data_IF_874965895046
#
_entry.id   IF_874965895046
#
_cell.length_a   1.000
_cell.length_b   1.000
_cell.length_c   1.000
_cell.angle_alpha   90.00
_cell.angle_beta   90.00
_cell.angle_gamma   90.00
#
_symmetry.space_group_name_H-M   'P 1'
#
loop_
_entity.id
_entity.type
_entity.pdbx_description
1 polymer ?
#
# COMPACT_ATOMS: atom_id res chain seq x y z
N UNK A 1 -5.54 10.72 10.65
CA UNK A 1 -5.25 12.09 12.09
C UNK A 1 -6.03 11.34 13.22
N UNK A 2 -6.44 10.29 12.83
CA UNK A 2 -6.56 9.36 14.46
C UNK A 2 -5.61 9.07 14.98
N UNK A 3 -4.29 8.61 14.32
CA UNK A 3 -2.92 7.69 15.12
C UNK A 3 -2.47 9.17 15.77
N UNK A 4 -2.64 10.40 15.36
CA UNK A 4 -1.32 11.34 15.14
C UNK A 4 -1.83 12.70 15.71
N UNK A 5 -3.71 12.20 16.07
CA UNK A 5 -4.52 13.85 17.03
C UNK A 5 -4.07 14.42 17.61
N UNK A 6 -2.85 13.90 18.45
CA UNK A 6 -2.17 14.73 19.35
C UNK A 6 -1.08 15.85 19.12
N UNK A 7 -0.31 15.41 17.73
CA UNK A 7 0.46 15.65 17.48
C UNK A 7 0.52 16.78 16.33
N UNK A 8 -0.90 17.00 15.61
CA UNK A 8 -1.36 17.61 15.17
C UNK A 8 -1.79 19.01 15.42
N UNK A 9 -1.24 20.20 14.70
CA UNK A 9 -1.69 21.24 15.05
C UNK A 9 -2.46 21.99 14.23
N UNK A 10 -2.93 21.27 13.14
CA UNK A 10 -4.02 21.26 12.68
C UNK A 10 -4.97 20.33 12.24
N UNK A 11 -6.89 20.86 11.61
CA UNK A 11 -7.66 19.87 11.76
C UNK A 11 -7.81 20.04 9.95
N UNK A 12 -7.27 18.73 9.94
CA UNK A 12 -7.39 18.60 8.12
C UNK A 12 -8.52 18.58 7.54
N UNK A 13 -9.78 18.40 8.06
CA UNK A 13 -11.16 18.66 7.47
C UNK A 13 -11.44 20.14 7.53
N UNK A 14 -11.14 20.67 8.76
CA UNK A 14 -11.55 22.18 8.82
C UNK A 14 -10.92 23.14 8.22
N UNK A 15 -9.35 22.95 8.47
CA UNK A 15 -8.38 23.94 8.01
C UNK A 15 -7.86 24.04 6.47
N UNK A 16 -8.16 22.57 5.81
CA UNK A 16 -7.56 22.63 4.41
C UNK A 16 -8.85 22.65 3.03
N UNK A 17 -8.65 22.98 2.10
CA UNK A 17 -9.44 22.54 1.00
C UNK A 17 -8.53 22.08 -0.06
N UNK A 18 -9.44 20.86 -0.56
CA UNK A 18 -9.16 20.37 -1.66
C UNK A 18 -8.76 21.41 -2.95
N UNK A 19 -7.72 20.80 -3.80
CA UNK A 19 -7.81 21.39 -5.03
C UNK A 19 -7.72 20.27 -5.72
N UNK A 20 -6.81 19.25 -6.42
CA UNK A 20 -7.41 18.50 -7.07
C UNK A 20 -6.05 16.82 -7.13
N UNK A 21 -6.95 16.00 -7.22
CA UNK A 21 -6.32 14.41 -7.36
C UNK A 21 -5.49 14.40 -8.19
N UNK A 22 -4.17 14.31 -7.50
CA UNK A 22 -2.63 14.18 -8.87
C UNK A 22 -2.27 12.91 -9.27
N UNK A 23 -2.97 11.76 -8.53
CA UNK A 23 -2.74 10.49 -8.55
C UNK A 23 -3.15 9.79 -7.89
N UNK A 24 -4.08 8.19 -8.27
CA UNK A 24 -3.86 7.29 -7.60
C UNK A 24 -2.71 6.39 -7.98
N UNK A 25 -2.20 5.58 -6.83
CA UNK A 25 -0.91 4.99 -7.18
C UNK A 25 -1.21 3.61 -5.95
N UNK A 26 -1.65 2.35 -7.19
CA UNK A 26 -2.29 0.84 -6.34
C UNK A 26 -0.70 0.82 -5.51
N UNK A 27 -1.37 -0.27 -4.50
CA UNK A 27 -0.35 -1.58 -3.97
C UNK A 27 -0.42 -2.67 -4.69
N UNK A 28 0.84 -3.07 -3.95
CA UNK A 28 0.31 -4.67 -4.45
C UNK A 28 0.94 -5.53 -2.95
N UNK A 29 0.43 -6.41 -2.46
CA UNK A 29 0.81 -7.97 -1.41
C UNK A 29 2.20 -8.10 -2.83
N UNK A 30 3.68 -7.77 -1.93
CA UNK A 30 4.97 -8.56 -2.69
C UNK A 30 5.22 -9.32 -1.58
N UNK A 31 6.03 -10.47 -2.40
CA UNK A 31 6.51 -11.20 -1.81
C UNK A 31 8.42 -11.56 -1.77
N UNK A 32 9.08 -11.56 -1.18
CA UNK A 32 10.72 -12.60 -1.54
C UNK A 32 10.49 -13.28 -1.81
N UNK A 33 12.06 -13.78 -2.58
CA UNK A 33 12.20 -14.85 -3.19
C UNK A 33 11.96 -16.09 -2.15
N UNK A 34 11.91 -15.89 -1.16
CA UNK A 34 12.25 -17.10 -0.13
C UNK A 34 10.38 -17.46 0.02
N UNK A 35 9.65 -16.95 -0.19
CA UNK A 35 8.62 -17.56 -0.39
C UNK A 35 7.94 -18.74 -1.23
N UNK A 36 7.75 -20.18 -0.77
CA UNK A 36 7.13 -21.04 -2.04
C UNK A 36 6.02 -20.81 -2.27
N UNK A 37 5.96 -20.98 -3.85
CA UNK A 37 4.55 -20.65 -4.65
C UNK A 37 4.31 -19.12 -5.04
N UNK A 38 3.38 -18.76 -5.92
CA UNK A 38 3.09 -17.65 -6.50
C UNK A 38 2.24 -16.97 -6.35
N UNK A 39 1.38 -17.78 -5.51
CA UNK A 39 -0.47 -17.14 -5.17
C UNK A 39 -0.21 -16.46 -3.65
N UNK A 40 -1.08 -15.79 -3.39
CA UNK A 40 -1.77 -15.27 -1.88
C UNK A 40 -2.22 -16.58 -1.12
N UNK A 41 -2.80 -17.47 -1.63
CA UNK A 41 -3.23 -18.51 -0.77
C UNK A 41 -2.58 -19.19 -0.12
N UNK A 42 -1.33 -19.58 -1.56
CA UNK A 42 0.07 -20.72 -1.14
C UNK A 42 0.65 -19.71 -0.01
N UNK A 43 1.15 -18.33 0.21
CA UNK A 43 1.92 -17.49 1.04
C UNK A 43 0.89 -17.70 2.40
N UNK A 44 -0.26 -17.46 2.17
CA UNK A 44 -0.93 -17.50 3.65
C UNK A 44 -0.91 -19.15 4.54
N UNK A 45 -0.77 -20.01 3.35
CA UNK A 45 -0.92 -21.70 4.29
C UNK A 45 0.20 -21.66 4.75
N UNK A 46 1.51 -21.19 3.81
CA UNK A 46 2.88 -20.96 4.50
C UNK A 46 3.31 -20.87 5.27
N UNK A 47 2.71 -19.32 5.65
CA UNK A 47 2.17 -18.84 7.11
C UNK A 47 1.68 -19.48 7.89
N UNK A 48 0.63 -20.06 7.49
CA UNK A 48 -0.06 -20.06 9.04
C UNK A 48 0.42 -21.57 9.81
N UNK A 49 1.26 -22.56 9.18
CA UNK A 49 1.44 -23.61 9.24
C UNK A 49 3.19 -23.51 10.01
N UNK A 50 3.19 -22.00 10.29
CA UNK A 50 4.65 -21.57 11.07
C UNK A 50 4.16 -20.08 11.88
N UNK A 51 3.33 -19.76 12.89
CA UNK A 51 2.47 -18.95 13.13
C UNK A 51 3.93 -18.03 14.29
N UNK A 52 3.96 -17.02 13.75
CA UNK A 52 5.01 -15.82 14.37
C UNK A 52 6.69 -16.29 13.77
N UNK A 53 6.94 -16.63 13.23
CA UNK A 53 7.86 -17.29 12.47
C UNK A 53 8.36 -16.25 11.27
N UNK A 54 7.64 -15.08 11.11
CA UNK A 54 7.86 -14.33 9.77
C UNK A 54 7.49 -12.93 10.06
N UNK A 55 8.01 -11.63 9.25
CA UNK A 55 8.13 -10.78 9.44
C UNK A 55 7.42 -9.93 7.88
N UNK A 56 6.60 -8.85 8.69
CA UNK A 56 6.27 -7.88 7.25
C UNK A 56 6.64 -6.59 7.61
N UNK A 57 6.94 -5.77 6.61
CA UNK A 57 7.50 -4.26 7.09
C UNK A 57 6.20 -3.39 6.23
N UNK A 58 6.57 -2.52 6.49
CA UNK A 58 5.65 -1.44 6.50
C UNK A 58 5.97 -0.07 6.93
N UNK A 59 5.72 0.91 7.15
CA UNK A 59 5.63 2.36 7.66
C UNK A 59 4.58 2.36 8.99
N UNK A 60 5.42 1.90 10.06
CA UNK A 60 4.08 2.59 11.55
C UNK A 60 2.59 3.93 11.26
N UNK A 61 0.95 2.94 10.86
CA UNK A 61 0.76 3.70 10.84
C UNK A 61 0.37 4.09 9.51
N UNK A 62 1.10 3.55 8.56
CA UNK A 62 0.21 4.05 7.08
C UNK A 62 -0.93 3.35 6.78
N UNK A 63 -1.39 3.76 5.79
CA UNK A 63 -2.05 2.49 5.35
C UNK A 63 -1.50 1.39 4.42
N UNK A 64 -0.43 0.73 4.30
CA UNK A 64 0.35 -0.42 3.93
C UNK A 64 0.48 -1.12 5.21
N UNK A 65 0.77 -0.31 6.92
CA UNK A 65 0.33 -1.03 7.76
C UNK A 65 -0.79 -1.55 8.07
N UNK A 66 -1.82 -1.13 8.22
CA UNK A 66 -3.43 -1.04 8.61
C UNK A 66 -3.93 -2.24 7.29
N UNK A 67 -3.45 -2.16 6.07
CA UNK A 67 -3.68 -2.80 5.14
C UNK A 67 -3.84 -4.88 5.55
N UNK A 68 -2.03 -4.66 6.09
CA UNK A 68 -1.20 -5.75 6.28
C UNK A 68 -1.73 -6.53 8.03
N UNK A 69 -2.27 -5.98 8.66
CA UNK A 69 -2.84 -5.78 9.81
C UNK A 69 -5.02 -6.53 9.69
N UNK A 70 -4.98 -6.30 8.75
CA UNK A 70 -6.47 -6.53 8.19
C UNK A 70 -6.17 -7.70 7.64
N UNK A 71 -5.45 -8.08 6.75
CA UNK A 71 -4.85 -8.98 5.84
C UNK A 71 -4.58 -10.69 6.80
N UNK A 72 -3.79 -10.06 7.69
CA UNK A 72 -3.96 -11.16 8.42
C UNK A 72 -4.39 -11.36 9.69
N UNK A 73 -5.44 -10.29 10.33
CA UNK A 73 -6.15 -10.80 10.81
C UNK A 73 -7.73 -11.60 10.27
N UNK A 74 -7.59 -11.27 8.67
CA UNK A 74 -9.05 -12.10 7.87
C UNK A 74 -8.41 -13.53 7.86
N UNK A 75 -6.85 -13.26 7.75
CA UNK A 75 -5.84 -14.72 6.84
C UNK A 75 -6.46 -15.02 8.08
N UNK A 76 -6.08 -15.05 9.66
CA UNK A 76 -5.81 -15.80 10.79
C UNK A 76 -4.50 -16.55 10.89
N UNK A 77 -3.55 -15.09 10.14
CA UNK A 77 -2.11 -15.80 10.50
C UNK A 77 -1.18 -14.61 11.29
N UNK A 78 -0.30 -15.51 11.88
CA UNK A 78 0.33 -14.52 12.87
C UNK A 78 2.04 -14.02 12.28
N UNK A 79 1.81 -12.34 12.19
CA UNK A 79 3.48 -12.11 11.68
C UNK A 79 3.93 -11.20 12.28
N UNK A 80 5.19 -10.80 12.38
CA UNK A 80 5.73 -9.81 13.39
C UNK A 80 5.79 -8.88 11.92
N UNK A 81 5.63 -7.45 12.93
CA UNK A 81 5.69 -5.70 12.09
C UNK A 81 7.27 -5.62 12.63
N UNK A 82 7.68 -5.04 11.76
CA UNK A 82 8.72 -4.44 11.54
C UNK A 82 8.47 -2.83 11.01
N UNK A 83 9.27 -1.99 11.67
CA UNK A 83 8.68 -0.57 10.67
C UNK A 83 10.06 -0.31 9.93
N UNK A 84 9.45 0.63 8.97
CA UNK A 84 10.34 0.88 7.68
C UNK A 84 10.05 2.31 7.67
N UNK A 85 11.24 2.74 6.72
CA UNK A 85 10.69 4.56 6.21
C UNK A 85 9.78 4.36 4.96
N UNK A 86 9.56 3.00 4.40
CA UNK A 86 9.14 2.93 2.96
C UNK A 86 10.08 2.12 2.14
N UNK A 87 9.05 1.68 0.72
CA UNK A 87 9.84 0.83 -0.49
C UNK A 87 11.24 0.70 -0.26
N UNK A 88 12.08 2.05 -0.13
CA UNK A 88 13.24 1.90 -0.24
C UNK A 88 14.41 1.10 0.91
N UNK A 89 13.33 0.36 2.02
CA UNK A 89 13.99 -0.36 2.94
C UNK A 89 13.65 -1.64 2.62
N UNK A 90 12.47 -1.44 2.50
CA UNK A 90 11.49 -2.73 2.02
C UNK A 90 11.77 -3.96 1.23
N UNK A 91 11.78 -3.44 0.05
CA UNK A 91 12.30 -4.09 -1.51
C UNK A 91 13.82 -4.62 -0.89
N UNK A 92 15.19 -4.09 -0.16
CA UNK A 92 15.96 -4.95 -0.23
C UNK A 92 15.73 -6.06 1.31
N UNK A 93 15.28 -5.62 1.75
CA UNK A 93 14.44 -6.77 3.27
C UNK A 93 13.61 -8.04 2.20
N UNK A 94 13.03 -7.84 1.10
CA UNK A 94 12.24 -8.55 0.63
C UNK A 94 13.20 -9.38 -0.28
N UNK A 95 14.39 -8.99 -0.48
CA UNK A 95 15.24 -9.72 -1.51
C UNK A 95 16.28 -10.39 -0.33
N UNK A 96 16.48 -10.17 0.69
CA UNK A 96 17.39 -10.48 1.50
C UNK A 96 16.61 -11.79 2.16
N UNK A 97 15.35 -11.70 2.37
CA UNK A 97 14.14 -12.56 3.00
C UNK A 97 14.15 -12.22 4.59
N UNK A 98 14.66 -11.26 5.28
CA UNK A 98 14.47 -10.29 6.29
C UNK A 98 13.21 -10.24 6.51
N UNK A 99 12.37 -9.97 5.56
CA UNK A 99 10.76 -10.56 5.60
C UNK A 99 10.43 -10.87 4.39
N UNK A 100 9.08 -11.74 4.65
CA UNK A 100 8.73 -12.49 3.75
C UNK A 100 7.97 -12.13 2.78
N UNK A 101 6.55 -11.21 3.23
CA UNK A 101 5.68 -10.16 2.19
C UNK A 101 5.64 -8.95 2.99
N UNK A 102 5.21 -7.93 2.01
CA UNK A 102 4.57 -6.75 2.25
C UNK A 102 3.89 -6.25 1.62
N UNK A 103 2.80 -5.16 2.37
CA UNK A 103 2.04 -4.43 1.11
C UNK A 103 2.84 -3.58 0.91
N UNK A 104 2.87 -3.13 -0.38
CA UNK A 104 4.16 -2.02 -1.26
C UNK A 104 3.62 -1.52 -2.27
N UNK A 105 3.95 -0.34 -2.71
CA UNK A 105 3.68 0.54 -3.90
C UNK A 105 3.89 0.07 -5.09
N UNK A 106 3.42 -0.14 -6.13
CA UNK A 106 3.44 -0.80 -7.61
C UNK A 106 4.60 -0.08 -8.11
N UNK A 107 4.75 1.17 -8.24
CA UNK A 107 5.41 1.97 -9.29
C UNK A 107 6.97 1.63 -8.65
N UNK A 108 7.17 1.66 -7.39
CA UNK A 108 7.98 1.86 -6.60
C UNK A 108 9.28 0.20 -7.00
N UNK A 109 8.25 -1.16 -7.50
CA UNK A 109 8.81 -2.51 -7.00
C UNK A 109 8.53 -3.00 -8.61
N UNK A 110 7.75 -2.48 -9.39
CA UNK A 110 7.58 -3.30 -10.91
C UNK A 110 8.80 -3.54 -11.51
N UNK A 111 9.73 -2.91 -11.04
CA UNK A 111 11.55 -3.19 -12.43
C UNK A 111 11.23 -4.69 -11.56
N UNK A 112 11.56 -4.62 -9.51
CA UNK A 112 11.62 -5.97 -9.52
C UNK A 112 10.75 -7.42 -8.94
N UNK A 113 9.36 -6.86 -9.79
CA UNK A 113 8.47 -7.72 -9.94
C UNK A 113 8.60 -8.60 -11.76
N UNK A 114 8.36 -7.41 -12.25
CA UNK A 114 9.33 -7.95 -14.04
C UNK A 114 10.63 -8.91 -14.28
N UNK A 115 11.59 -8.22 -13.22
CA UNK A 115 12.94 -9.03 -13.18
C UNK A 115 12.97 -9.99 -12.56
N UNK A 116 11.46 -11.21 -11.64
CA UNK A 116 11.25 -12.28 -11.17
C UNK A 116 11.78 -11.81 -9.92
N UNK A 117 12.73 -10.66 -9.51
CA UNK A 117 13.39 -10.72 -7.87
C UNK A 117 12.19 -10.83 -6.68
N UNK A 118 11.02 -10.37 -7.02
CA UNK A 118 10.37 -10.65 -6.30
C UNK A 118 8.74 -11.02 -6.72
N UNK A 119 7.66 -11.03 -5.97
CA UNK A 119 6.76 -11.86 -6.79
C UNK A 119 5.51 -10.87 -6.46
N UNK A 120 4.48 -10.22 -7.15
CA UNK A 120 3.43 -10.10 -6.96
C UNK A 120 2.31 -11.17 -6.45
N UNK A 121 1.43 -11.07 -5.40
CA UNK A 121 0.37 -12.04 -5.46
C UNK A 121 -0.89 -11.18 -5.16
N UNK A 122 -1.11 -10.28 -4.60
CA UNK A 122 -2.41 -9.57 -4.84
C UNK A 122 -1.99 -8.04 -5.13
N UNK A 123 -2.93 -7.23 -5.67
CA UNK A 123 -3.22 -5.82 -5.61
C UNK A 123 -3.97 -5.57 -4.66
N UNK A 124 -4.01 -4.08 -4.23
CA UNK A 124 -5.02 -3.75 -3.33
C UNK A 124 -6.06 -2.78 -4.53
N UNK A 125 -5.90 -2.80 -5.25
CA UNK A 125 -7.07 -1.72 -5.76
C UNK A 125 -8.57 -2.72 -6.68
N UNK A 126 -9.35 -1.97 -6.78
CA UNK A 126 -10.71 -2.57 -6.94
C UNK A 126 -10.80 -3.65 -7.96
N UNK A 127 -9.89 -3.38 -8.64
CA UNK A 127 -9.41 -3.84 -10.27
C UNK A 127 -7.89 -4.22 -10.46
N UNK A 128 -8.14 -5.28 -11.38
CA UNK A 128 -6.24 -5.68 -11.50
C UNK A 128 -6.05 -4.48 -12.74
N UNK A 129 -4.53 -4.06 -12.17
CA UNK A 129 -3.85 -3.01 -13.28
C UNK A 129 -3.16 -3.63 -14.17
N UNK A 130 -2.90 -2.10 -15.23
CA UNK A 130 -2.87 -3.05 -16.81
C UNK A 130 -1.27 -2.98 -16.66
N UNK A 131 -0.16 -2.82 -15.39
CA UNK A 131 0.86 -2.96 -15.51
C UNK A 131 1.78 -4.43 -15.10
N UNK A 132 0.26 -5.08 -14.59
CA UNK A 132 0.60 -6.60 -13.72
C UNK A 132 -1.11 -7.42 -14.13
N UNK A 133 -1.52 -7.44 -15.28
CA UNK A 133 -2.65 -8.27 -15.95
C UNK A 133 -3.02 -9.26 -14.82
N UNK A 134 -2.23 -10.26 -14.46
CA UNK A 134 -1.92 -11.63 -14.37
C UNK A 134 -2.33 -11.93 -13.09
N UNK A 135 -1.70 -10.77 -12.19
CA UNK A 135 -2.02 -10.40 -10.69
C UNK A 135 -3.47 -9.91 -10.17
N UNK A 136 -4.28 -10.87 -9.14
CA UNK A 136 -5.69 -10.67 -8.91
C UNK A 136 -5.55 -9.66 -8.04
N UNK A 137 -6.84 -9.13 -7.75
CA UNK A 137 -7.17 -8.43 -6.42
C UNK A 137 -7.23 -9.03 -5.58
N UNK A 138 -6.61 -8.20 -4.01
CA UNK A 138 -7.57 -9.08 -2.82
C UNK A 138 -8.49 -9.77 -2.88
N UNK A 139 -9.77 -8.84 -3.23
CA UNK A 139 -11.08 -9.83 -3.29
C UNK A 139 -11.28 -11.05 -4.75
N UNK A 140 -10.42 -10.78 -5.38
CA UNK A 140 -10.60 -12.26 -6.29
C UNK A 140 -9.35 -13.25 -5.45
N UNK A 141 -8.80 -13.05 -4.66
CA UNK A 141 -7.99 -13.77 -3.86
C UNK A 141 -8.62 -14.05 -2.48
N UNK A 142 -9.85 -13.68 -2.40
CA UNK A 142 -10.49 -14.23 -1.20
C UNK A 142 -10.64 -13.09 -0.01
N UNK A 143 -10.30 -11.96 -0.26
CA UNK A 143 -10.21 -11.05 0.70
C UNK A 143 -11.06 -9.79 0.17
N UNK A 144 -11.96 -9.67 0.42
CA UNK A 144 -12.69 -8.80 -0.05
C UNK A 144 -12.86 -7.40 0.72
N UNK A 145 -12.81 -6.21 0.75
CA UNK A 145 -13.02 -5.12 1.51
C UNK A 145 -11.81 -4.81 2.60
N UNK A 146 -10.62 -5.36 2.17
CA UNK A 146 -9.50 -5.37 2.52
C UNK A 146 -8.86 -4.54 1.16
N UNK A 147 -7.67 -3.44 1.50
CA UNK A 147 -7.14 -2.81 0.83
C UNK A 147 -7.20 -1.39 0.71
N UNK A 148 -6.25 0.11 0.55
CA UNK A 148 -6.46 1.09 0.67
C UNK A 148 -6.27 1.71 -0.80
N UNK A 149 -6.51 2.00 -1.10
CA UNK A 149 -6.36 3.16 -2.38
C UNK A 149 -5.00 4.38 -1.75
N UNK A 150 -4.05 4.06 -2.28
CA UNK A 150 -3.50 5.21 -1.69
C UNK A 150 -3.54 6.19 -3.53
N UNK A 151 -3.26 7.64 -2.42
CA UNK A 151 -3.60 8.84 -3.59
C UNK A 151 -2.68 10.10 -2.88
N UNK A 152 -2.63 10.78 -3.94
CA UNK A 152 -1.71 11.89 -3.98
C UNK A 152 -3.11 13.05 -4.29
N UNK A 153 -2.60 14.21 -3.54
CA UNK A 153 -3.45 15.50 -3.87
C UNK A 153 -2.71 16.96 -3.68
N UNK A 154 -3.59 17.56 -4.00
CA UNK A 154 -3.13 19.13 -3.80
C UNK A 154 -4.42 20.14 -2.78
N UNK A 155 -3.63 20.44 -1.64
CA UNK A 155 -4.58 20.72 -0.92
C UNK A 155 -4.05 22.62 -0.58
N UNK A 156 -4.70 23.30 -0.06
CA UNK A 156 -4.62 24.53 0.17
C UNK A 156 -4.98 25.38 1.49
N UNK A 157 -4.51 26.19 2.20
CA UNK A 157 -5.39 26.45 3.44
C UNK A 157 -6.98 26.70 2.98
N UNK A 158 -7.99 26.36 3.46
CA UNK A 158 -9.36 26.75 3.63
C UNK A 158 -10.45 28.02 4.06
N UNK A 159 -9.39 28.91 3.58
CA UNK A 159 -9.44 30.36 3.94
C UNK A 159 -8.95 30.91 2.02
N UNK A 160 -8.30 30.02 1.56
CA UNK A 160 -7.73 30.48 0.17
C UNK A 160 -9.36 30.73 -1.17
N UNK A 161 -9.19 32.13 -1.93
CA UNK A 161 -9.82 32.42 -2.24
C UNK A 161 -10.27 31.62 -3.51
N UNK A 162 -11.67 31.16 -3.82
CA UNK A 162 -11.88 30.09 -4.35
C UNK A 162 -11.30 30.33 -5.72
N UNK A 163 -10.82 31.76 -6.35
CA UNK A 163 -10.71 32.19 -7.45
C UNK A 163 -9.65 31.51 -8.18
N UNK A 164 -8.70 31.18 -6.82
CA UNK A 164 -6.79 30.67 -6.82
C UNK A 164 -7.31 29.67 -6.57
N UNK A 165 -8.52 28.82 -6.14
CA UNK A 165 -8.05 27.23 -5.68
C UNK A 165 -8.66 26.85 -7.22
N UNK A 166 -9.66 27.43 -8.09
CA UNK A 166 -10.31 27.29 -9.48
C UNK A 166 -9.50 27.05 -10.50
N UNK A 167 -8.35 28.30 -10.40
CA UNK A 167 -7.07 28.16 -11.09
C UNK A 167 -6.31 27.50 -10.88
N UNK A 168 -6.04 26.67 -9.78
CA UNK A 168 -4.80 25.88 -9.28
C UNK A 168 -5.70 24.43 -9.97
N UNK A 169 -7.03 24.06 -10.04
CA UNK A 169 -7.84 23.35 -10.27
C UNK A 169 -7.58 23.15 -11.68
N UNK A 170 -7.82 23.90 -12.72
CA UNK A 170 -7.47 23.78 -14.02
C UNK A 170 -6.24 23.36 -14.35
N UNK A 171 -4.88 23.99 -13.85
CA UNK A 171 -3.32 23.84 -13.99
C UNK A 171 -3.76 22.59 -13.60
N UNK A 172 -4.00 21.46 -12.43
CA UNK A 172 -3.88 20.09 -12.18
C UNK A 172 -4.53 19.27 -13.38
N UNK A 173 -5.42 20.04 -13.77
CA UNK A 173 -6.20 19.20 -14.90
C UNK A 173 -5.48 18.69 -15.93
N UNK A 174 -4.79 19.21 -16.24
CA UNK A 174 -4.47 19.79 -17.31
C UNK A 174 -2.37 18.87 -17.97
N UNK A 175 -2.13 18.26 -16.49
CA UNK A 175 -1.07 17.73 -16.24
C UNK A 175 -1.68 16.24 -15.71
N UNK A 176 -2.60 15.96 -15.78
CA UNK A 176 -3.10 14.14 -15.20
C UNK A 176 -3.83 13.38 -16.80
#
# INVERSE_FOLDING_TARGET
>A
PLLFASKMKIDAMRDLAGVTLLASIPNAIVAGPKLPGNTLKEAIAYIKDRPGQFNYQAPLGSYSHLDMLALTAAAGIKMTHLPSRGAGETLPALMRGEILISNSNVASNIGAIKAGQIKALAVTSAQRIAELPEVPTLAEAGFPGIGSLNWNGIFVPAKTPKAIIDKLHEIGRAHV
#
